data_IF_025413037477
#
_entry.id   IF_025413037477
#
_cell.length_a   1.000
_cell.length_b   1.000
_cell.length_c   1.000
_cell.angle_alpha   90.00
_cell.angle_beta   90.00
_cell.angle_gamma   90.00
#
_symmetry.space_group_name_H-M   'P 1'
#
loop_
_entity.id
_entity.type
_entity.pdbx_description
1 polymer ?
#
# COMPACT_ATOMS: atom_id res chain seq x y z
N UNK A 1 11.47 -25.57 -8.78
CA UNK A 1 10.33 -26.10 -7.78
C UNK A 1 10.60 -25.00 -6.81
N UNK A 2 9.24 -23.97 -7.18
CA UNK A 2 9.07 -22.44 -6.26
C UNK A 2 8.12 -23.10 -5.33
N UNK A 3 9.00 -22.69 -4.15
CA UNK A 3 8.34 -22.65 -2.80
C UNK A 3 8.38 -21.37 -2.16
N UNK A 4 6.81 -21.15 -1.96
CA UNK A 4 6.39 -19.69 -1.55
C UNK A 4 5.94 -19.74 -0.22
N UNK A 5 6.25 -19.00 0.88
CA UNK A 5 5.51 -18.98 2.54
C UNK A 5 4.39 -17.36 1.69
N UNK A 6 3.47 -17.50 2.72
CA UNK A 6 2.94 -16.21 2.97
C UNK A 6 2.62 -16.16 4.92
N UNK A 7 3.79 -15.14 5.40
CA UNK A 7 3.44 -14.97 7.10
C UNK A 7 2.39 -13.80 6.99
N UNK A 8 2.03 -14.22 7.87
CA UNK A 8 0.28 -13.60 8.60
C UNK A 8 -0.99 -14.14 7.85
N UNK A 9 -0.52 -15.32 7.20
CA UNK A 9 -1.75 -15.77 6.35
C UNK A 9 -3.09 -15.84 6.51
N UNK A 10 -3.47 -15.52 8.24
CA UNK A 10 -4.80 -15.53 8.64
C UNK A 10 -5.22 -13.79 8.70
N UNK A 11 -4.44 -12.87 9.01
CA UNK A 11 -5.01 -11.47 8.85
C UNK A 11 -5.76 -10.61 7.68
N UNK A 12 -6.81 -9.42 7.67
CA UNK A 12 -6.82 -9.14 6.55
C UNK A 12 -5.76 -8.89 5.01
N UNK A 13 -4.80 -8.40 5.28
CA UNK A 13 -3.90 -8.45 4.51
C UNK A 13 -3.52 -9.48 3.59
N UNK A 14 -3.25 -10.47 4.60
CA UNK A 14 -2.49 -11.74 4.44
C UNK A 14 -3.85 -12.96 3.14
N UNK A 15 -5.24 -13.01 3.99
CA UNK A 15 -5.96 -13.43 3.36
C UNK A 15 -6.31 -12.64 1.24
N UNK A 16 -5.81 -11.03 1.56
CA UNK A 16 -5.92 -10.55 0.36
C UNK A 16 -4.78 -11.34 -0.47
N UNK A 17 -3.54 -11.30 0.27
CA UNK A 17 -2.54 -11.89 -0.47
C UNK A 17 -3.10 -13.18 -1.54
N UNK A 18 -3.51 -14.07 -0.57
CA UNK A 18 -3.77 -15.07 -1.12
C UNK A 18 -5.17 -15.17 -2.02
N UNK A 19 -6.21 -14.33 -2.27
CA UNK A 19 -6.52 -14.36 -3.16
C UNK A 19 -6.29 -13.68 -4.24
N UNK A 20 -5.57 -12.55 -3.96
CA UNK A 20 -4.38 -12.07 -5.18
C UNK A 20 -3.62 -12.55 -6.24
N UNK A 21 -2.72 -14.28 -5.22
CA UNK A 21 -1.89 -14.87 -5.82
C UNK A 21 -2.74 -15.87 -6.80
N UNK A 22 -4.35 -16.37 -6.30
CA UNK A 22 -5.15 -17.17 -7.16
C UNK A 22 -5.45 -16.07 -8.22
N UNK A 23 -6.41 -15.04 -8.32
CA UNK A 23 -6.57 -14.03 -9.72
C UNK A 23 -5.75 -13.92 -10.20
N UNK A 24 -4.25 -13.92 -9.98
CA UNK A 24 -3.24 -13.35 -11.27
C UNK A 24 -2.17 -14.78 -11.58
N UNK A 25 -2.90 -15.51 -11.07
CA UNK A 25 -2.31 -17.00 -11.32
C UNK A 25 -0.71 -17.44 -11.32
N UNK A 26 -0.66 -16.25 -9.91
CA UNK A 26 0.90 -16.44 -10.16
C UNK A 26 1.57 -17.63 -9.92
N UNK A 27 2.41 -17.98 -10.37
CA UNK A 27 3.28 -19.59 -10.61
C UNK A 27 4.03 -19.83 -9.26
N UNK A 28 4.03 -21.22 -8.65
CA UNK A 28 4.67 -21.81 -7.52
C UNK A 28 4.20 -23.64 -7.40
N UNK A 29 5.04 -24.06 -6.89
CA UNK A 29 4.89 -25.52 -6.93
C UNK A 29 4.34 -26.36 -5.55
N UNK A 30 5.16 -25.16 -4.68
CA UNK A 30 4.45 -25.57 -3.08
C UNK A 30 4.24 -24.13 -2.00
N UNK A 31 3.14 -24.38 -1.33
CA UNK A 31 2.94 -22.96 -0.53
C UNK A 31 3.01 -23.42 0.99
N UNK A 32 3.13 -22.81 1.50
CA UNK A 32 3.36 -22.89 3.09
C UNK A 32 2.67 -21.62 4.07
N UNK A 33 1.92 -21.39 4.49
CA UNK A 33 1.06 -20.82 5.31
C UNK A 33 1.55 -20.61 6.91
N UNK A 34 2.30 -19.35 7.36
CA UNK A 34 2.44 -18.76 8.78
C UNK A 34 1.39 -18.18 9.46
N UNK A 35 1.42 -18.30 10.61
CA UNK A 35 0.76 -17.10 11.52
C UNK A 35 1.30 -17.59 12.62
N UNK A 36 0.48 -16.62 13.77
CA UNK A 36 1.17 -16.95 15.42
C UNK A 36 0.51 -18.24 16.24
N UNK A 37 1.42 -18.64 17.49
CA UNK A 37 1.08 -19.55 17.95
C UNK A 37 -0.38 -19.94 17.87
N UNK A 38 -0.99 -18.87 18.07
CA UNK A 38 -2.88 -18.26 18.55
C UNK A 38 -3.42 -19.06 17.45
N UNK A 39 -2.99 -18.78 15.89
CA UNK A 39 -3.89 -18.80 14.57
C UNK A 39 -3.14 -20.44 14.36
N UNK A 40 -2.03 -21.14 14.71
CA UNK A 40 -1.44 -22.30 13.73
C UNK A 40 -3.10 -23.08 14.35
N UNK A 41 -2.62 -24.18 13.54
CA UNK A 41 -3.88 -25.44 13.39
C UNK A 41 -5.12 -25.05 12.60
N UNK A 42 -5.28 -23.27 12.33
CA UNK A 42 -6.30 -23.44 11.07
C UNK A 42 -6.22 -23.66 10.20
N UNK A 43 -7.52 -23.65 9.42
CA UNK A 43 -7.28 -24.41 7.70
C UNK A 43 -7.19 -23.14 7.08
N UNK A 44 -6.71 -23.32 5.56
CA UNK A 44 -7.17 -21.99 4.84
C UNK A 44 -7.44 -23.09 3.54
N UNK A 45 -8.49 -22.42 2.61
CA UNK A 45 -8.80 -22.81 1.42
C UNK A 45 -8.32 -22.19 0.75
N UNK A 46 -7.51 -22.65 -0.14
CA UNK A 46 -6.95 -21.76 -1.52
C UNK A 46 -6.72 -23.11 -2.41
N UNK A 47 -7.11 -22.02 -3.98
CA UNK A 47 -7.35 -23.07 -5.15
C UNK A 47 -7.70 -24.80 -4.91
N UNK A 48 -8.69 -24.70 -4.22
CA UNK A 48 -9.37 -26.40 -3.85
C UNK A 48 -8.75 -27.22 -3.23
N UNK A 49 -7.80 -26.65 -2.33
CA UNK A 49 -6.75 -27.50 -1.81
C UNK A 49 -7.10 -27.01 0.05
N UNK A 50 -7.00 -27.65 1.07
CA UNK A 50 -6.72 -27.36 2.35
C UNK A 50 -5.34 -26.97 2.84
N UNK A 51 -5.16 -25.67 3.72
CA UNK A 51 -3.52 -26.23 3.95
C UNK A 51 -3.45 -25.20 5.86
N UNK A 52 -3.37 -26.41 6.14
CA UNK A 52 -2.78 -25.87 7.61
C UNK A 52 -1.87 -25.17 7.98
N UNK A 53 -2.73 -23.40 8.63
CA UNK A 53 -1.39 -22.84 8.78
C UNK A 53 -0.66 -23.05 10.46
N UNK A 54 0.61 -22.95 10.08
CA UNK A 54 1.80 -23.30 10.75
C UNK A 54 2.02 -22.24 11.79
N UNK A 55 2.79 -22.86 12.57
CA UNK A 55 3.52 -21.60 13.63
C UNK A 55 4.82 -21.38 13.01
N UNK A 56 4.79 -19.89 12.62
CA UNK A 56 6.04 -19.00 13.28
C UNK A 56 7.48 -19.32 13.52
N UNK A 57 8.17 -20.05 13.53
CA UNK A 57 9.54 -20.55 14.56
C UNK A 57 10.55 -19.45 13.89
N UNK A 58 11.93 -19.65 14.43
CA UNK A 58 13.26 -19.58 13.70
C UNK A 58 13.65 -20.74 13.26
N UNK A 59 13.24 -22.07 13.64
CA UNK A 59 13.41 -23.24 13.04
C UNK A 59 12.99 -23.46 11.50
N UNK A 60 11.37 -22.73 11.47
CA UNK A 60 10.92 -22.80 9.81
C UNK A 60 11.07 -21.49 9.68
N UNK A 61 11.93 -20.63 9.81
CA UNK A 61 12.13 -19.31 9.21
C UNK A 61 13.62 -19.73 8.65
N UNK A 62 14.22 -20.44 8.93
CA UNK A 62 15.53 -21.04 8.51
C UNK A 62 15.56 -22.21 7.34
N UNK A 63 13.93 -22.38 7.46
CA UNK A 63 14.16 -23.03 6.24
C UNK A 63 14.24 -22.83 4.75
N UNK A 64 14.54 -23.42 3.37
CA UNK A 64 14.72 -22.68 2.05
C UNK A 64 13.26 -22.50 1.73
N UNK A 65 13.03 -21.54 1.36
CA UNK A 65 11.55 -20.73 0.65
C UNK A 65 12.34 -20.04 -0.26
N UNK A 66 11.85 -20.24 -2.20
CA UNK A 66 12.21 -18.90 -2.90
C UNK A 66 11.53 -17.62 -2.46
N UNK A 67 10.44 -17.38 -2.28
CA UNK A 67 9.79 -15.74 -2.16
C UNK A 67 8.81 -16.48 -0.62
N UNK A 68 8.93 -14.96 0.20
CA UNK A 68 8.12 -14.95 1.13
C UNK A 68 7.35 -13.43 0.92
N UNK A 69 5.75 -13.84 1.49
CA UNK A 69 5.28 -12.48 1.71
C UNK A 69 4.85 -12.46 2.68
N UNK A 70 4.96 -10.92 3.43
CA UNK A 70 5.53 -10.96 5.12
C UNK A 70 4.52 -10.23 5.28
N UNK A 71 2.93 -10.71 6.04
CA UNK A 71 1.94 -9.61 6.04
C UNK A 71 2.19 -9.60 7.62
N UNK A 72 3.05 -9.06 8.92
CA UNK A 72 2.94 -9.12 10.37
C UNK A 72 3.09 -7.70 10.74
N UNK A 73 3.47 -7.84 11.46
CA UNK A 73 3.78 -6.56 12.23
C UNK A 73 5.47 -6.07 12.35
N UNK A 74 5.89 -5.35 12.69
CA UNK A 74 7.10 -4.65 12.70
C UNK A 74 8.27 -5.36 13.16
N UNK A 75 8.09 -5.74 14.97
CA UNK A 75 8.72 -6.72 15.16
C UNK A 75 8.97 -8.01 15.04
N UNK A 76 7.76 -8.70 14.41
CA UNK A 76 7.68 -10.15 13.73
C UNK A 76 8.90 -9.72 12.60
N UNK A 77 8.34 -8.72 11.99
CA UNK A 77 9.44 -8.67 10.65
C UNK A 77 11.35 -8.41 10.95
N UNK A 78 11.03 -7.51 11.73
CA UNK A 78 12.26 -7.46 12.16
C UNK A 78 13.26 -8.78 12.60
N UNK A 79 12.76 -9.87 12.96
CA UNK A 79 13.26 -10.93 13.84
C UNK A 79 13.21 -12.01 12.33
N UNK A 80 11.77 -12.02 11.90
CA UNK A 80 12.25 -13.00 10.58
C UNK A 80 12.53 -12.95 9.16
N UNK A 81 12.48 -12.10 9.07
CA UNK A 81 12.52 -11.38 7.49
C UNK A 81 14.30 -11.53 7.65
N UNK A 82 14.87 -11.27 8.15
CA UNK A 82 16.64 -11.92 8.15
C UNK A 82 17.22 -13.04 8.10
N UNK A 83 15.54 -14.19 8.67
CA UNK A 83 15.99 -15.22 9.05
C UNK A 83 15.93 -16.42 7.73
N UNK A 84 14.60 -15.90 7.28
CA UNK A 84 14.03 -16.21 5.73
C UNK A 84 15.52 -15.67 4.64
N UNK A 85 15.74 -14.65 4.73
CA UNK A 85 16.96 -13.84 3.96
C UNK A 85 17.90 -14.78 4.13
N UNK A 86 18.85 -15.08 5.39
CA UNK A 86 19.74 -15.63 5.18
C UNK A 86 19.72 -17.17 4.80
N UNK A 87 18.53 -17.89 4.79
CA UNK A 87 17.91 -18.64 4.15
C UNK A 87 17.78 -19.19 2.65
N UNK A 88 18.11 -18.09 2.52
CA UNK A 88 17.92 -17.54 0.64
C UNK A 88 16.50 -17.55 0.02
N UNK A 89 15.70 -17.14 0.76
CA UNK A 89 14.53 -16.11 0.08
C UNK A 89 14.58 -15.23 0.23
N UNK A 90 13.91 -14.37 -0.79
CA UNK A 90 13.24 -12.61 -0.82
C UNK A 90 12.04 -12.95 -0.51
N UNK A 91 12.18 -12.26 0.68
CA UNK A 91 11.13 -11.50 1.53
C UNK A 91 10.48 -10.23 0.76
N UNK A 92 9.50 -10.14 0.65
CA UNK A 92 8.40 -9.09 0.19
C UNK A 92 7.67 -8.32 1.40
N UNK A 93 7.78 -7.80 2.47
CA UNK A 93 7.31 -7.05 3.58
C UNK A 93 6.50 -5.90 3.67
N UNK A 94 5.49 -6.06 4.15
CA UNK A 94 4.16 -5.24 4.29
C UNK A 94 4.60 -4.33 5.58
N UNK A 95 5.41 -4.71 6.29
CA UNK A 95 5.68 -3.59 7.50
C UNK A 95 6.14 -2.48 7.50
N UNK A 96 6.07 -1.59 8.64
CA UNK A 96 6.86 -0.52 8.29
C UNK A 96 8.66 -0.57 8.42
N UNK A 97 8.69 -1.64 9.29
CA UNK A 97 10.64 -2.09 9.43
C UNK A 97 11.28 -1.62 8.52
N UNK A 98 11.35 -2.05 7.42
CA UNK A 98 12.24 -1.56 6.26
C UNK A 98 12.20 -0.96 5.46
N UNK A 99 11.28 0.11 5.64
CA UNK A 99 10.63 0.93 4.31
C UNK A 99 12.21 2.41 4.44
N UNK A 100 12.19 2.64 5.03
CA UNK A 100 13.64 3.37 5.10
C UNK A 100 14.81 2.94 5.68
N UNK A 101 15.18 1.76 5.35
CA UNK A 101 16.53 1.29 5.58
C UNK A 101 17.03 1.82 4.05
N UNK A 102 18.53 2.32 4.23
CA UNK A 102 19.03 2.80 2.75
C UNK A 102 19.40 1.59 2.03
N UNK A 103 19.93 0.33 2.35
CA UNK A 103 20.03 -1.04 1.99
C UNK A 103 18.59 -1.78 1.59
N UNK A 104 18.08 -0.84 1.50
CA UNK A 104 16.53 -2.34 1.42
C UNK A 104 15.60 -1.10 0.40
N UNK A 105 15.41 -2.10 -0.50
CA UNK A 105 14.26 -1.28 -1.99
C UNK A 105 13.05 -1.18 -1.26
N UNK A 106 12.17 0.11 -1.60
CA UNK A 106 11.03 -0.03 -1.55
C UNK A 106 10.47 0.35 -2.87
N UNK A 107 9.56 -0.20 -3.14
CA UNK A 107 8.86 -0.82 -4.59
C UNK A 107 7.55 -0.39 -4.84
N UNK A 108 7.20 0.02 -5.74
CA UNK A 108 6.01 0.33 -6.38
C UNK A 108 5.92 -0.34 -8.12
N UNK A 109 5.76 -1.36 -8.16
CA UNK A 109 5.95 -1.64 -9.25
C UNK A 109 5.69 -0.48 -10.46
N UNK A 110 4.67 -0.25 -10.64
CA UNK A 110 4.32 0.91 -11.68
C UNK A 110 5.33 2.20 -11.68
N UNK A 111 5.96 2.15 -10.58
CA UNK A 111 7.28 3.11 -10.34
C UNK A 111 8.62 2.43 -10.42
N UNK A 112 8.47 2.41 -10.07
CA UNK A 112 10.49 1.08 -10.09
C UNK A 112 10.47 0.13 -9.73
N UNK A 113 12.06 -0.26 -10.12
CA UNK A 113 12.38 -1.70 -10.17
C UNK A 113 13.50 -1.75 -8.80
N UNK A 114 13.35 -3.21 -8.13
CA UNK A 114 14.49 -3.70 -7.25
C UNK A 114 15.74 -3.91 -7.95
N UNK A 115 16.75 -3.09 -7.14
CA UNK A 115 18.26 -3.33 -7.50
C UNK A 115 19.02 -5.02 -6.78
N UNK A 116 18.12 -5.50 -5.87
CA UNK A 116 18.17 -6.65 -4.96
C UNK A 116 19.38 -6.68 -4.08
N UNK A 117 20.07 -4.99 -3.40
CA UNK A 117 21.17 -5.05 -2.89
C UNK A 117 21.25 -5.82 -1.37
N UNK A 118 19.94 -6.30 -1.31
CA UNK A 118 19.54 -7.29 -0.13
C UNK A 118 18.39 -8.15 -0.63
N UNK A 119 18.23 -9.32 0.31
CA UNK A 119 16.83 -10.23 -0.13
C UNK A 119 15.42 -10.25 0.88
N UNK A 120 15.25 -8.54 0.95
CA UNK A 120 14.38 -8.25 1.63
C UNK A 120 14.13 -7.17 1.12
N UNK A 121 12.74 -6.40 0.52
CA UNK A 121 12.28 -5.98 -0.30
C UNK A 121 10.83 -5.60 0.44
N UNK A 122 11.05 -4.09 0.82
CA UNK A 122 9.65 -3.20 1.51
C UNK A 122 8.58 -3.14 0.57
N UNK A 123 7.52 -3.14 0.92
CA UNK A 123 6.29 -2.55 0.40
C UNK A 123 5.67 -1.49 1.19
N UNK A 124 5.40 -0.55 0.49
CA UNK A 124 5.25 0.77 0.88
C UNK A 124 3.95 1.32 1.37
N UNK A 125 3.96 1.94 2.25
CA UNK A 125 2.42 2.80 2.83
C UNK A 125 1.28 2.70 1.92
N UNK A 126 0.33 1.81 2.37
CA UNK A 126 -1.28 2.12 1.63
C UNK A 126 -1.29 3.82 1.01
N UNK A 127 -1.56 4.65 1.59
CA UNK A 127 -1.46 6.07 1.45
C UNK A 127 -0.80 6.24 0.36
N UNK A 128 0.92 6.06 0.38
CA UNK A 128 1.94 6.18 -0.55
C UNK A 128 1.64 5.68 -1.98
N UNK A 129 1.31 4.12 -1.43
CA UNK A 129 1.39 3.61 -2.39
C UNK A 129 0.47 3.87 -4.06
N UNK A 130 -0.77 4.05 -3.49
CA UNK A 130 -1.67 5.23 -4.53
C UNK A 130 -1.32 5.87 -4.86
N UNK A 131 -1.17 7.09 -4.47
CA UNK A 131 -0.85 8.09 -4.61
C UNK A 131 1.02 8.37 -5.55
N UNK A 132 1.77 7.70 -5.29
CA UNK A 132 2.83 7.49 -6.09
C UNK A 132 2.99 7.12 -7.63
N UNK A 133 1.86 6.66 -7.64
CA UNK A 133 1.77 5.85 -9.54
C UNK A 133 1.46 7.39 -10.00
N UNK A 134 0.37 8.41 -9.75
CA UNK A 134 0.04 9.35 -10.81
C UNK A 134 1.01 10.04 -10.24
N UNK A 135 1.79 10.48 -9.32
CA UNK A 135 2.47 10.99 -9.51
C UNK A 135 4.16 10.58 -10.49
N UNK A 136 4.03 9.74 -10.08
CA UNK A 136 5.26 9.20 -11.46
C UNK A 136 4.80 9.53 -12.66
N UNK A 137 3.32 9.21 -13.26
CA UNK A 137 3.17 9.76 -14.84
C UNK A 137 3.44 11.05 -14.86
N UNK A 138 3.21 12.42 -13.84
CA UNK A 138 3.76 13.51 -13.79
C UNK A 138 4.93 13.75 -13.94
N UNK A 139 5.57 12.84 -12.97
CA UNK A 139 7.22 13.17 -13.27
C UNK A 139 7.94 12.95 -14.32
N UNK A 140 7.42 12.18 -15.08
CA UNK A 140 7.92 11.81 -16.44
C UNK A 140 7.78 12.52 -17.56
N UNK A 141 6.81 12.86 -17.28
CA UNK A 141 6.09 14.23 -18.56
C UNK A 141 6.94 15.49 -18.03
N UNK A 142 6.63 16.03 -16.47
CA UNK A 142 6.73 17.32 -16.25
C UNK A 142 7.20 17.76 -15.21
N UNK A 143 8.11 16.80 -14.16
CA UNK A 143 8.79 16.85 -13.20
C UNK A 143 8.03 17.54 -12.14
N UNK A 144 8.73 17.04 -11.07
CA UNK A 144 8.03 17.36 -9.30
C UNK A 144 8.45 18.07 -8.82
N UNK A 145 7.92 19.62 -8.01
CA UNK A 145 8.74 21.14 -7.82
C UNK A 145 8.37 20.07 -5.88
N UNK A 146 6.87 20.22 -5.21
CA UNK A 146 6.35 20.30 -4.26
C UNK A 146 5.24 19.03 -4.50
N UNK A 147 4.62 18.40 -3.19
CA UNK A 147 3.33 17.67 -3.36
C UNK A 147 2.72 18.31 -1.91
N UNK A 148 1.69 18.47 -1.52
CA UNK A 148 1.05 18.17 -0.58
C UNK A 148 -0.06 17.12 -0.35
N UNK A 149 -0.15 16.03 0.50
CA UNK A 149 -1.22 15.72 0.51
C UNK A 149 -1.78 15.63 1.76
N UNK A 150 -3.65 15.47 0.80
CA UNK A 150 -4.89 15.38 2.22
C UNK A 150 -5.08 14.34 2.38
N UNK A 151 -5.38 13.22 3.20
CA UNK A 151 -5.54 11.67 3.16
C UNK A 151 -6.95 11.73 3.71
N UNK A 152 -7.44 10.89 2.98
CA UNK A 152 -9.42 10.69 3.88
C UNK A 152 -9.10 8.81 3.57
N UNK A 153 -8.53 8.24 4.91
CA UNK A 153 -8.10 6.82 5.22
C UNK A 153 -9.77 6.14 5.86
N UNK A 154 -9.75 4.97 5.42
CA UNK A 154 -10.80 3.90 5.50
C UNK A 154 -10.51 3.28 7.04
N UNK A 155 -11.12 2.97 7.98
CA UNK A 155 -10.92 1.98 8.86
C UNK A 155 -10.30 0.56 8.98
N UNK A 156 -10.49 -0.28 7.79
CA UNK A 156 -9.92 -1.03 7.63
C UNK A 156 -8.01 -1.14 7.84
N UNK A 157 -7.70 -0.11 7.21
CA UNK A 157 -5.93 0.44 7.74
C UNK A 157 -5.86 0.18 9.04
N UNK A 158 -6.55 0.56 10.05
CA UNK A 158 -6.38 -0.54 11.10
C UNK A 158 -6.80 -1.59 11.29
N UNK A 159 -7.30 -2.11 11.06
CA UNK A 159 -7.46 -3.74 10.76
C UNK A 159 -8.94 -3.95 11.30
N UNK A 160 -9.30 -5.06 11.79
CA UNK A 160 -10.63 -5.55 12.04
C UNK A 160 -11.08 -4.76 13.02
N UNK A 161 -10.27 -4.22 13.74
CA UNK A 161 -10.36 -3.35 15.35
C UNK A 161 -11.30 -2.02 14.84
N UNK A 162 -10.60 -1.57 13.82
CA UNK A 162 -10.87 -0.19 13.14
C UNK A 162 -11.99 -0.70 12.32
N UNK A 163 -13.03 -1.27 11.66
CA UNK A 163 -14.05 -1.99 11.14
C UNK A 163 -15.04 -2.28 11.88
N UNK A 164 -14.44 -2.62 13.00
CA UNK A 164 -15.53 -3.36 14.15
C UNK A 164 -16.13 -2.22 14.96
N UNK A 165 -14.86 -1.14 15.50
CA UNK A 165 -15.29 0.63 15.91
C UNK A 165 -16.42 1.13 14.77
N UNK A 166 -16.64 1.22 13.54
CA UNK A 166 -17.22 1.75 12.80
C UNK A 166 -18.56 0.90 13.02
N UNK A 167 -18.22 -0.30 12.68
CA UNK A 167 -19.91 -1.36 12.49
C UNK A 167 -20.72 -0.80 14.03
N UNK A 168 -19.91 -0.83 15.40
CA UNK A 168 -20.84 -0.94 16.76
C UNK A 168 -20.98 0.66 17.27
N UNK A 169 -19.99 1.88 16.57
CA UNK A 169 -20.12 3.13 17.07
C UNK A 169 -21.47 3.48 16.64
N UNK A 170 -22.38 3.09 15.45
CA UNK A 170 -23.86 3.82 15.49
C UNK A 170 -24.36 3.30 17.07
N UNK A 171 -24.00 2.46 17.88
CA UNK A 171 -24.93 1.74 18.42
C UNK A 171 -24.35 3.07 19.95
N UNK A 172 -23.48 3.76 19.72
CA UNK A 172 -22.82 4.57 20.86
C UNK A 172 -21.46 3.62 21.72
N UNK A 173 -21.30 2.88 20.91
CA UNK A 173 -20.41 1.32 21.51
C UNK A 173 -18.92 2.24 21.84
N UNK A 174 -18.07 2.91 22.57
CA UNK A 174 -16.83 3.43 23.02
C UNK A 174 -15.76 2.11 21.95
N UNK A 175 -14.90 2.81 21.20
CA UNK A 175 -13.94 2.56 20.21
C UNK A 175 -12.90 1.60 21.03
N UNK A 176 -12.34 0.55 19.99
CA UNK A 176 -11.21 0.06 20.76
C UNK A 176 -9.84 0.58 19.88
N UNK A 177 -10.36 1.23 18.62
CA UNK A 177 -8.83 1.44 17.85
C UNK A 177 -8.37 2.76 17.77
N UNK A 178 -9.29 3.41 18.10
CA UNK A 178 -9.02 4.97 17.97
C UNK A 178 -9.12 5.41 19.80
N UNK A 179 -8.69 6.50 19.95
CA UNK A 179 -9.14 7.15 21.30
C UNK A 179 -10.25 8.19 20.74
N UNK A 180 -10.94 7.79 19.48
CA UNK A 180 -11.85 8.75 19.66
C UNK A 180 -13.25 8.05 18.63
N UNK A 181 -14.24 7.65 19.01
CA UNK A 181 -15.26 7.49 18.31
C UNK A 181 -15.70 7.97 16.38
N UNK A 182 -15.01 6.85 15.88
CA UNK A 182 -15.14 7.16 14.16
C UNK A 182 -16.33 7.31 13.93
N UNK A 183 -17.27 6.76 14.32
CA UNK A 183 -19.07 6.93 12.97
C UNK A 183 -19.12 8.22 13.41
N UNK A 184 -19.92 8.97 12.59
CA UNK A 184 -20.17 9.74 12.21
C UNK A 184 -18.79 11.42 12.52
N UNK A 185 -18.01 10.79 12.45
CA UNK A 185 -16.49 11.51 12.83
C UNK A 185 -15.47 11.65 12.05
N UNK A 186 -14.11 12.87 11.80
CA UNK A 186 -13.27 12.40 11.04
C UNK A 186 -12.28 12.95 12.08
N UNK A 187 -11.00 11.72 11.93
CA UNK A 187 -10.31 12.22 13.26
C UNK A 187 -8.99 12.34 12.36
N UNK A 188 -8.61 13.65 12.69
CA UNK A 188 -7.15 14.07 12.16
C UNK A 188 -5.78 13.56 12.33
N UNK A 189 -6.05 12.41 12.93
CA UNK A 189 -4.59 11.77 13.59
C UNK A 189 -4.88 10.34 13.54
N UNK A 190 -3.57 9.35 12.31
CA UNK A 190 -3.24 8.67 12.43
C UNK A 190 -1.68 8.18 12.81
N UNK A 191 -1.88 6.83 13.54
CA UNK A 191 -0.59 6.64 14.57
C UNK A 191 -0.51 7.52 15.24
N UNK A 192 1.15 7.72 15.54
CA UNK A 192 1.85 8.17 16.81
C UNK A 192 2.29 9.61 16.42
N UNK A 193 1.79 10.65 17.42
CA UNK A 193 2.50 12.00 17.22
C UNK A 193 4.09 12.33 17.40
N UNK A 194 4.71 12.91 16.66
CA UNK A 194 6.38 12.82 16.51
C UNK A 194 6.18 14.57 17.16
N UNK A 195 7.95 14.68 17.15
CA UNK A 195 7.84 16.21 18.05
C UNK A 195 7.76 17.40 17.35
N UNK A 196 7.98 16.99 15.95
CA UNK A 196 8.11 18.32 14.73
C UNK A 196 6.65 18.45 14.43
N UNK A 197 5.32 18.03 15.29
CA UNK A 197 3.90 18.08 15.35
C UNK A 197 3.26 17.20 13.95
N UNK A 198 3.85 16.52 12.98
CA UNK A 198 3.46 15.53 12.55
C UNK A 198 3.29 14.30 13.38
N UNK A 199 2.43 13.28 12.52
CA UNK A 199 2.21 11.85 12.85
C UNK A 199 2.92 11.23 12.43
N UNK A 200 3.64 9.87 13.00
CA UNK A 200 4.29 8.63 11.93
C UNK A 200 3.89 8.61 10.66
N UNK A 201 2.08 8.54 10.67
CA UNK A 201 1.76 8.38 8.89
C UNK A 201 2.28 9.54 7.82
N UNK A 202 1.96 10.79 8.33
CA UNK A 202 2.16 12.08 7.56
C UNK A 202 3.80 11.87 7.23
N UNK A 203 4.89 11.65 8.12
CA UNK A 203 5.81 11.17 7.94
C UNK A 203 6.39 10.33 6.99
N UNK A 204 5.75 9.20 7.02
CA UNK A 204 5.76 7.89 6.23
C UNK A 204 5.31 8.08 4.45
N UNK A 205 4.70 9.18 4.39
CA UNK A 205 3.99 9.40 2.95
C UNK A 205 5.02 10.65 2.57
N UNK A 206 5.92 11.30 3.50
CA UNK A 206 6.93 12.39 3.18
C UNK A 206 8.09 11.78 2.29
N UNK A 207 8.40 10.76 3.56
CA UNK A 207 9.67 9.73 2.86
C UNK A 207 9.30 9.00 2.58
N UNK A 208 8.87 8.22 2.22
CA UNK A 208 8.69 6.96 1.36
C UNK A 208 8.08 7.50 0.00
N UNK A 209 7.81 8.76 -0.64
CA UNK A 209 7.53 9.56 -1.94
C UNK A 209 8.79 9.65 -2.52
N UNK A 210 9.56 10.22 -1.40
CA UNK A 210 11.03 10.61 -2.00
C UNK A 210 11.73 9.50 -2.09
N UNK A 211 11.76 8.37 -1.35
CA UNK A 211 12.48 7.09 -1.86
C UNK A 211 12.02 6.88 -2.95
N UNK A 212 10.49 6.36 -3.20
CA UNK A 212 9.84 5.62 -4.28
C UNK A 212 10.09 6.17 -5.18
N UNK A 213 10.05 7.88 -5.61
CA UNK A 213 10.40 8.47 -7.01
C UNK A 213 12.18 8.94 -7.11
N UNK A 214 12.74 8.62 -6.07
CA UNK A 214 14.17 9.09 -6.40
C UNK A 214 14.44 10.09 -6.26
N UNK A 215 13.48 11.36 -5.83
CA UNK A 215 13.44 12.67 -5.53
C UNK A 215 13.94 13.26 -3.91
N UNK A 216 15.25 13.17 -3.65
CA UNK A 216 15.53 13.39 -1.92
C UNK A 216 15.04 14.92 -1.93
N UNK A 217 15.33 15.83 -2.85
CA UNK A 217 14.98 16.90 -2.50
C UNK A 217 13.77 17.32 -2.92
N UNK A 218 12.75 16.90 -3.54
CA UNK A 218 10.75 17.04 -3.44
C UNK A 218 10.63 17.68 -1.95
N UNK A 219 10.05 18.51 -2.48
CA UNK A 219 9.01 19.61 -1.00
C UNK A 219 7.68 18.95 -1.09
N UNK A 220 7.50 18.09 0.08
CA UNK A 220 6.50 17.11 0.45
C UNK A 220 6.17 17.24 1.67
N UNK A 221 4.70 17.62 1.92
CA UNK A 221 4.06 17.75 2.83
C UNK A 221 2.71 16.92 3.21
N UNK A 222 1.97 16.31 4.02
CA UNK A 222 0.86 15.46 4.34
C UNK A 222 0.36 16.14 5.40
N UNK A 223 -1.47 15.91 5.13
CA UNK A 223 -2.01 15.51 6.46
C UNK A 223 -3.12 14.45 6.21
N UNK A 224 -2.90 13.45 7.35
CA UNK A 224 -3.50 12.40 6.85
C UNK A 224 -4.94 12.34 8.47
N UNK A 225 -6.48 11.85 7.91
CA UNK A 225 -6.84 11.94 8.75
C UNK A 225 -7.69 10.46 8.23
N UNK A 226 -8.47 9.58 9.44
CA UNK A 226 -9.22 8.36 9.44
C UNK A 226 -10.80 9.69 9.28
N UNK A 227 -11.27 8.63 8.60
CA UNK A 227 -12.66 9.05 8.31
C UNK A 227 -13.37 7.63 8.66
N UNK A 228 -14.95 7.87 8.57
CA UNK A 228 -16.14 6.69 8.57
C UNK A 228 -16.42 5.93 7.26
N UNK A 229 -15.38 5.85 6.31
CA UNK A 229 -15.50 4.51 5.15
C UNK A 229 -14.67 3.18 5.76
N UNK A 230 -15.49 2.40 5.07
CA UNK A 230 -15.20 1.30 5.39
C UNK A 230 -13.50 0.45 4.85
N UNK A 231 -13.63 0.47 3.62
CA UNK A 231 -12.28 0.22 2.79
C UNK A 231 -12.45 1.29 1.90
N UNK A 232 -11.08 1.29 1.02
CA UNK A 232 -10.64 2.07 0.37
C UNK A 232 -10.15 3.59 0.39
N UNK A 233 -8.59 3.96 0.38
CA UNK A 233 -8.36 5.04 0.77
C UNK A 233 -8.38 6.40 -0.08
N UNK A 234 -9.17 7.38 0.16
CA UNK A 234 -8.80 8.77 -0.97
C UNK A 234 -8.09 9.99 -0.41
N UNK A 235 -7.37 10.33 -1.58
CA UNK A 235 -6.20 11.26 -1.19
C UNK A 235 -6.17 12.29 -2.25
N UNK A 236 -6.35 13.63 -1.32
CA UNK A 236 -6.29 14.84 -2.47
C UNK A 236 -4.92 14.64 -2.62
N UNK A 237 -4.13 15.39 -3.94
CA UNK A 237 -2.79 15.42 -3.91
C UNK A 237 -2.93 17.01 -4.76
N UNK A 238 -2.17 18.02 -4.05
CA UNK A 238 -1.96 19.47 -4.31
C UNK A 238 -0.53 18.94 -4.88
N UNK A 239 -0.22 19.25 -6.20
CA UNK A 239 1.11 19.30 -6.83
C UNK A 239 1.51 20.36 -7.87
N UNK A 240 2.48 20.74 -7.53
CA UNK A 240 3.38 21.99 -8.13
C UNK A 240 4.03 20.80 -9.41
N UNK A 241 4.40 21.23 -10.24
CA UNK A 241 4.97 20.97 -11.56
C UNK A 241 6.38 21.41 -12.11
N UNK A 242 7.37 21.41 -12.82
CA UNK A 242 8.45 22.23 -13.39
C UNK A 242 8.31 22.58 -14.37
N UNK A 243 7.61 21.58 -15.45
CA UNK A 243 6.93 22.81 -16.62
C UNK A 243 5.82 22.83 -16.68
N UNK A 244 5.71 24.03 -17.26
CA UNK A 244 3.89 24.27 -17.51
C UNK A 244 3.24 23.62 -18.31
N UNK A 245 2.47 23.36 -18.02
CA UNK A 245 1.16 22.47 -18.09
C UNK A 245 -0.49 22.87 -17.97
N UNK A 246 -1.12 22.27 -18.53
CA UNK A 246 -2.85 22.71 -18.18
C UNK A 246 -3.62 21.24 -17.82
N UNK A 247 -4.69 21.55 -17.43
CA UNK A 247 -5.81 20.61 -16.66
C UNK A 247 -5.91 19.51 -18.10
N UNK A 248 -6.20 20.27 -18.52
CA UNK A 248 -6.83 18.87 -19.90
C UNK A 248 -5.37 18.26 -20.39
N UNK A 249 -3.93 18.81 -20.77
CA UNK A 249 -3.16 18.09 -21.30
C UNK A 249 -2.90 17.30 -19.93
N UNK A 250 -3.20 17.49 -18.69
CA UNK A 250 -2.43 16.68 -17.25
C UNK A 250 -4.10 15.06 -17.74
N UNK A 251 -5.15 15.85 -17.60
CA UNK A 251 -6.26 14.48 -17.96
C UNK A 251 -6.24 13.84 -18.96
N UNK A 252 -5.55 14.51 -20.62
CA UNK A 252 -4.91 13.57 -21.55
C UNK A 252 -3.58 13.19 -21.34
N UNK A 253 -3.20 12.99 -20.44
CA UNK A 253 -1.99 12.48 -20.05
C UNK A 253 -2.36 11.23 -19.37
N UNK A 254 -3.19 11.38 -18.66
CA UNK A 254 -3.73 10.12 -17.49
C UNK A 254 -4.84 9.34 -18.23
N UNK A 255 -5.19 9.82 -19.38
CA UNK A 255 -6.37 9.05 -20.07
C UNK A 255 -4.95 8.22 -20.69
N UNK A 256 -4.20 8.06 -21.07
CA UNK A 256 -3.10 7.58 -21.78
C UNK A 256 -2.45 6.66 -21.25
N UNK A 257 -2.17 7.15 -20.10
CA UNK A 257 -1.77 5.95 -19.20
C UNK A 257 -1.85 4.86 -18.17
N UNK A 258 -1.48 4.00 -18.60
CA UNK A 258 -2.45 2.49 -18.38
C UNK A 258 -2.05 2.32 -16.92
N UNK A 259 -1.04 2.79 -16.30
CA UNK A 259 -0.53 3.12 -14.62
C UNK A 259 -2.15 3.87 -13.75
N UNK A 260 -2.99 4.44 -14.31
CA UNK A 260 -4.17 5.05 -13.74
C UNK A 260 -5.58 4.84 -14.64
N UNK A 261 -6.60 4.76 -14.21
CA UNK A 261 -8.05 5.07 -14.78
C UNK A 261 -8.28 6.53 -14.52
N UNK A 262 -8.31 6.90 -15.71
CA UNK A 262 -9.12 8.58 -15.44
C UNK A 262 -10.44 8.39 -15.17
N UNK A 263 -10.97 9.10 -14.27
CA UNK A 263 -12.37 9.33 -14.31
C UNK A 263 -12.88 10.83 -13.38
N UNK A 264 -13.16 11.29 -14.52
CA UNK A 264 -13.30 13.02 -14.74
C UNK A 264 -14.02 13.42 -15.13
N UNK A 265 -15.44 13.34 -15.06
CA UNK A 265 -16.86 13.81 -15.91
C UNK A 265 -17.11 14.42 -14.57
N UNK A 266 -16.82 15.84 -14.37
CA UNK A 266 -17.84 16.38 -13.02
C UNK A 266 -19.14 17.02 -13.33
N UNK A 267 -19.56 17.32 -14.79
CA UNK A 267 -20.88 17.54 -15.05
C UNK A 267 -22.04 16.55 -15.09
N UNK A 268 -21.38 15.53 -14.79
CA UNK A 268 -22.39 13.91 -15.03
C UNK A 268 -21.87 13.68 -13.41
N UNK A 269 -21.24 14.42 -12.64
CA UNK A 269 -21.00 13.65 -11.66
C UNK A 269 -20.14 12.08 -11.13
N UNK A 270 -19.32 12.42 -12.28
CA UNK A 270 -18.75 11.06 -12.71
C UNK A 270 -16.80 11.62 -12.07
N UNK A 271 -16.39 10.84 -10.80
CA UNK A 271 -15.04 11.07 -10.32
C UNK A 271 -15.25 9.95 -9.26
N UNK A 272 -13.62 9.48 -9.14
CA UNK A 272 -13.10 8.95 -8.05
C UNK A 272 -13.76 8.60 -6.72
N UNK A 273 -14.36 7.74 -6.60
CA UNK A 273 -14.86 7.17 -4.77
C UNK A 273 -14.73 6.30 -4.46
N UNK A 274 -14.30 6.46 -2.67
CA UNK A 274 -14.00 5.06 -1.89
C UNK A 274 -14.51 4.07 -2.38
N UNK A 275 -16.02 3.94 -2.68
CA UNK A 275 -16.88 2.81 -2.70
C UNK A 275 -16.67 2.37 -3.97
N UNK A 276 -16.35 2.54 -5.15
CA UNK A 276 -16.54 2.25 -7.01
C UNK A 276 -14.74 1.89 -6.61
N UNK A 277 -14.07 2.05 -5.54
CA UNK A 277 -11.99 1.25 -5.97
C UNK A 277 -12.14 0.00 -5.07
N UNK A 278 -13.27 0.08 -4.36
CA UNK A 278 -13.44 -1.68 -3.43
C UNK A 278 -13.42 -2.86 -3.97
N UNK A 279 -12.11 -3.36 -3.78
CA UNK A 279 -12.49 -4.61 -4.72
C UNK A 279 -12.20 -4.62 -6.07
N UNK A 280 -11.05 -3.03 -6.30
CA UNK A 280 -10.50 -3.24 -7.83
C UNK A 280 -8.68 -3.35 -7.47
N UNK A 281 -8.47 -3.27 -8.65
CA UNK A 281 -6.69 -3.51 -8.50
C UNK A 281 -6.42 -2.18 -8.94
N UNK A 282 -7.04 -1.05 -9.93
CA UNK A 282 -6.59 -0.28 -10.23
C UNK A 282 -6.46 1.00 -9.16
N UNK A 283 -5.56 2.02 -9.88
CA UNK A 283 -5.87 3.82 -9.02
C UNK A 283 -6.73 4.22 -10.07
N UNK A 284 -7.65 5.02 -9.45
CA UNK A 284 -8.29 5.73 -9.76
C UNK A 284 -8.17 7.21 -9.65
N UNK A 285 -8.14 8.13 -10.83
CA UNK A 285 -7.76 9.80 -10.63
C UNK A 285 -8.77 10.37 -11.51
N UNK A 286 -8.69 11.82 -11.00
CA UNK A 286 -9.91 12.50 -11.28
C UNK A 286 -9.46 13.77 -10.21
N UNK A 287 -10.96 14.62 -10.86
CA UNK A 287 -11.18 15.72 -10.52
C UNK A 287 -9.87 17.08 -10.44
N UNK A 288 -9.32 16.78 -11.67
CA UNK A 288 -8.57 17.47 -12.29
C UNK A 288 -8.59 18.79 -12.46
N UNK A 289 -7.48 19.94 -11.65
CA UNK A 289 -8.59 21.31 -11.69
C UNK A 289 -7.06 22.36 -11.55
N UNK A 290 -6.60 23.44 -12.32
CA UNK A 290 -5.86 24.18 -11.74
C UNK A 290 -5.85 24.51 -10.11
N UNK A 291 -4.93 24.99 -9.36
CA UNK A 291 -5.02 25.73 -8.43
C UNK A 291 -4.65 26.83 -8.55
N UNK A 292 -5.44 27.92 -8.35
CA UNK A 292 -5.38 29.40 -9.04
C UNK A 292 -4.20 30.28 -7.84
N UNK A 293 -4.59 29.32 -6.39
CA UNK A 293 -3.29 30.39 -5.43
C UNK A 293 -1.93 30.39 -5.85
N UNK A 294 -1.08 29.20 -6.85
CA UNK A 294 0.16 28.84 -6.86
C UNK A 294 0.66 28.77 -8.39
N UNK A 295 1.51 28.99 -8.98
CA UNK A 295 1.88 28.80 -9.96
C UNK A 295 2.53 27.52 -10.63
N UNK A 296 1.64 27.44 -11.60
CA UNK A 296 1.70 25.94 -12.32
C UNK A 296 1.50 24.41 -11.16
N UNK A 297 0.40 24.89 -10.44
CA UNK A 297 0.05 23.81 -9.72
C UNK A 297 -1.75 23.33 -9.98
N UNK A 298 -1.11 21.98 -9.47
CA UNK A 298 -3.24 21.46 -9.81
C UNK A 298 -3.15 20.75 -8.22
N UNK A 299 -4.64 20.39 -8.72
CA UNK A 299 -5.12 19.54 -7.62
C UNK A 299 -5.54 17.69 -8.53
N UNK A 300 -5.34 16.78 -7.56
CA UNK A 300 -5.49 15.31 -8.39
C UNK A 300 -6.16 15.01 -7.08
N UNK A 301 -7.26 14.11 -6.91
CA UNK A 301 -8.51 13.12 -6.35
C UNK A 301 -8.05 11.73 -6.91
N UNK A 302 -7.44 10.54 -5.98
CA UNK A 302 -6.85 9.55 -6.27
C UNK A 302 -7.60 8.84 -4.78
N UNK A 303 -7.86 7.68 -5.57
CA UNK A 303 -8.35 6.48 -4.64
C UNK A 303 -8.63 5.20 -5.29
N UNK A 304 -7.96 4.37 -4.17
CA UNK A 304 -7.62 2.91 -4.54
C UNK A 304 -8.27 2.04 -3.20
N UNK A 305 -8.02 0.74 -3.90
CA UNK A 305 -8.33 -0.06 -2.39
C UNK A 305 -7.01 -0.42 -1.41
N UNK A 306 -6.70 0.11 -0.58
CA UNK A 306 -5.99 -0.11 0.65
C UNK A 306 -5.65 -1.18 1.32
N UNK A 307 -6.32 -2.41 1.12
CA UNK A 307 -5.99 -3.75 1.22
C UNK A 307 -5.59 -4.17 0.09
N UNK A 308 -5.88 -3.77 -1.18
CA UNK A 308 -5.50 -4.48 -2.52
C UNK A 308 -4.21 -3.65 -3.18
N UNK A 309 -4.48 -2.70 -3.59
CA UNK A 309 -3.32 -2.11 -4.44
C UNK A 309 -2.20 -1.12 -3.31
N UNK A 310 -2.90 -0.85 -1.78
CA UNK A 310 -2.18 -0.56 -0.90
C UNK A 310 -1.84 -1.17 0.08
N UNK A 311 -1.73 -2.85 -0.29
CA UNK A 311 -0.72 -3.60 0.35
C UNK A 311 -0.52 -4.90 -0.41
N UNK A 312 -1.69 -5.83 -0.11
CA UNK A 312 -1.42 -7.12 -0.95
C UNK A 312 -1.19 -7.34 -2.53
N UNK A 313 -2.15 -6.68 -2.96
CA UNK A 313 -2.18 -6.25 -4.91
C UNK A 313 -0.22 -5.88 -5.02
N UNK A 314 -0.16 -4.89 -4.51
CA UNK A 314 1.32 -4.43 -4.24
C UNK A 314 2.29 -5.60 -4.54
N UNK A 315 2.20 -6.10 -3.39
CA UNK A 315 3.26 -7.00 -2.64
C UNK A 315 3.59 -8.11 -3.38
N UNK A 316 1.93 -8.80 -4.33
CA UNK A 316 2.34 -9.69 -5.02
C UNK A 316 2.75 -9.12 -6.35
N UNK A 317 2.00 -7.70 -6.68
CA UNK A 317 3.11 -7.17 -8.42
C UNK A 317 4.56 -7.08 -8.26
N UNK A 318 4.91 -7.03 -7.10
CA UNK A 318 6.53 -6.97 -6.79
C UNK A 318 7.33 -8.06 -6.54
N UNK A 319 6.12 -9.39 -6.11
CA UNK A 319 6.81 -11.52 -6.67
C UNK A 319 6.54 -11.03 -8.01
N UNK A 320 5.55 -10.94 -8.42
CA UNK A 320 5.63 -10.76 -10.02
C UNK A 320 7.35 -10.66 -10.87
N UNK A 321 7.37 -8.94 -10.43
CA UNK A 321 8.42 -8.21 -11.49
C UNK A 321 9.42 -9.03 -11.00
N UNK A 322 9.85 -9.33 -9.50
CA UNK A 322 11.09 -10.49 -8.96
C UNK A 322 11.26 -11.71 -9.71
N UNK A 323 10.04 -12.39 -9.80
CA UNK A 323 9.87 -13.46 -10.62
C UNK A 323 10.49 -13.20 -12.02
N UNK A 324 9.85 -12.07 -12.81
CA UNK A 324 10.47 -11.94 -13.79
C UNK A 324 11.82 -11.63 -14.18
N UNK A 325 12.26 -11.09 -13.58
CA UNK A 325 13.69 -10.43 -13.29
C UNK A 325 14.77 -11.35 -13.10
N UNK A 326 14.27 -12.08 -12.44
CA UNK A 326 14.98 -13.54 -12.02
C UNK A 326 15.04 -14.48 -13.17
N UNK A 327 13.82 -14.70 -14.37
CA UNK A 327 14.31 -16.15 -14.77
C UNK A 327 13.36 -16.82 -14.68
N UNK A 328 12.55 -16.84 -13.45
CA UNK A 328 11.43 -17.49 -13.10
C UNK A 328 10.25 -17.47 -14.02
N UNK A 329 10.17 -17.48 -15.24
CA UNK A 329 8.69 -17.93 -15.54
C UNK A 329 7.85 -19.06 -15.90
#
# INVERSE_FOLDING_TARGET
MTKLAVVGATGLVGTKMLETLNRKNIPFDELVLFSSARSAGQEVEFQGKTYTVQELTDARASEHFDYVLMSAGGGTSEHFAPLFEKAGAIVIDNSSQWRMAEDIDLIVPEVNEPTFTRGIIANPNCSTIQSVVPLKVLQDAYGLKRVAYTTYQAVSGSGMKGKKDLAEGVNGKAPEAYPHPIYNNVLPHIDVFLENGYTKEEQKMIDETRKILNAPDLKVTATCARVPVQDSHSVEIDVTLDKETTAEDIKALFDQDDRVVLVDNPENNEYPMAINSTNKYEVFVGRIRRDDSLENTFHVWCTSDNLLKGAALNAVQVLEQVMRLKGAN
#
